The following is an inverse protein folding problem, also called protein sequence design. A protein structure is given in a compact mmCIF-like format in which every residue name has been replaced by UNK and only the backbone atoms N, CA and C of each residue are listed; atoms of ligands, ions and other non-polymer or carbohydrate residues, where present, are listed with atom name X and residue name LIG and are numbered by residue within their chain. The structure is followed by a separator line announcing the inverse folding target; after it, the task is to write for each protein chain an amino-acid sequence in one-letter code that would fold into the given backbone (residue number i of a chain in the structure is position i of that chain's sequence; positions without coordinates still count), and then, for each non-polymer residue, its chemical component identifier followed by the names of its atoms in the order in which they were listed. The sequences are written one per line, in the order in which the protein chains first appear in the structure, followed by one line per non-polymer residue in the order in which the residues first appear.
data_IF_114337952999
#
_entry.id   IF_114337952999
#
_cell.length_a   1.000
_cell.length_b   1.000
_cell.length_c   1.000
_cell.angle_alpha   90.00
_cell.angle_beta   90.00
_cell.angle_gamma   90.00
#
_symmetry.space_group_name_H-M   'P 1'
#
loop_
_entity.id
_entity.type
_entity.pdbx_description
1 polymer ?
#
# COMPACT_ATOMS: atom_id res chain seq x y z
N UNK A 1 5.98 8.50 -10.94
CA UNK A 1 6.07 7.54 -10.44
C UNK A 1 8.07 6.43 -9.73
N UNK A 2 8.73 6.47 -11.07
CA UNK A 2 10.10 6.11 -11.02
C UNK A 2 11.00 6.31 -9.86
N UNK A 3 10.96 7.58 -10.19
CA UNK A 3 12.21 8.48 -8.84
C UNK A 3 11.82 8.08 -7.39
N UNK A 4 10.15 8.66 -7.07
CA UNK A 4 9.59 8.83 -5.69
C UNK A 4 10.04 6.53 -5.59
N UNK A 5 9.79 5.78 -6.15
CA UNK A 5 9.50 4.60 -5.26
C UNK A 5 11.00 4.29 -5.62
N UNK A 6 11.67 4.71 -6.10
CA UNK A 6 13.42 4.29 -6.49
C UNK A 6 13.89 4.87 -4.84
N UNK A 7 13.74 6.58 -4.78
CA UNK A 7 14.03 6.89 -3.40
C UNK A 7 13.32 6.33 -2.06
N UNK A 8 12.13 6.20 -1.77
CA UNK A 8 11.65 5.47 -1.04
C UNK A 8 12.19 3.78 -0.44
N UNK A 9 12.64 3.53 -1.55
CA UNK A 9 13.07 1.91 -1.64
C UNK A 9 14.40 2.07 -0.78
N UNK A 10 15.40 2.84 -1.47
CA UNK A 10 16.70 2.96 -1.13
C UNK A 10 16.98 3.09 0.11
N UNK A 11 16.19 4.63 0.73
CA UNK A 11 15.96 5.28 2.13
C UNK A 11 15.79 4.04 3.13
N UNK A 12 14.17 3.72 2.62
CA UNK A 12 13.53 2.55 3.97
C UNK A 12 15.16 1.56 3.83
N UNK A 13 14.88 0.79 2.96
CA UNK A 13 15.52 -0.22 2.45
C UNK A 13 17.43 -0.19 3.22
N UNK A 14 17.93 1.09 3.06
CA UNK A 14 19.19 1.70 3.78
C UNK A 14 19.07 1.40 5.67
N UNK A 15 17.93 2.19 5.78
CA UNK A 15 17.59 1.73 7.69
C UNK A 15 17.08 0.33 7.61
N UNK A 16 16.57 -0.28 6.52
CA UNK A 16 15.99 -1.55 7.55
C UNK A 16 17.10 -2.16 7.39
N UNK A 17 18.35 -2.32 6.53
CA UNK A 17 19.30 -3.14 6.22
C UNK A 17 20.41 -3.17 7.52
N UNK A 18 20.74 -2.03 7.77
CA UNK A 18 21.53 -1.57 9.02
C UNK A 18 20.95 -1.91 10.52
N UNK A 19 19.80 -1.81 10.33
CA UNK A 19 18.94 -2.31 11.36
C UNK A 19 18.95 -3.90 11.89
N UNK A 20 18.84 -4.69 10.73
CA UNK A 20 18.28 -6.03 10.62
C UNK A 20 19.35 -6.82 10.27
N UNK A 21 20.32 -6.18 9.31
CA UNK A 21 20.93 -7.10 7.98
C UNK A 21 20.19 -8.06 7.44
N UNK A 22 18.70 -7.66 6.64
CA UNK A 22 18.02 -8.25 6.04
C UNK A 22 18.05 -7.12 4.64
N UNK A 23 17.23 -7.76 3.34
CA UNK A 23 16.99 -6.97 2.64
C UNK A 23 15.39 -6.75 3.12
N UNK A 24 14.96 -5.64 2.99
CA UNK A 24 13.54 -5.37 3.15
C UNK A 24 12.63 -5.12 1.81
N UNK A 25 12.94 -4.84 0.72
CA UNK A 25 12.34 -5.24 -0.81
C UNK A 25 12.57 -5.97 -1.44
N UNK A 26 11.75 -6.37 -2.29
CA UNK A 26 11.60 -7.26 -3.51
C UNK A 26 11.93 -6.36 -5.14
N UNK A 27 12.52 -7.09 -5.61
CA UNK A 27 13.15 -6.13 -7.02
C UNK A 27 11.62 -6.04 -7.61
N UNK A 28 11.73 -4.74 -8.47
CA UNK A 28 10.87 -3.57 -8.82
C UNK A 28 9.39 -3.19 -8.01
N UNK A 29 8.61 -2.61 -8.65
CA UNK A 29 7.07 -2.37 -8.42
C UNK A 29 6.21 -2.62 -9.49
N UNK A 30 4.76 -2.82 -8.84
CA UNK A 30 3.75 -2.79 -9.43
C UNK A 30 3.51 -1.38 -9.73
N UNK A 31 2.33 -1.06 -11.02
CA UNK A 31 2.25 -0.01 -11.33
C UNK A 31 1.36 -0.19 -12.20
N UNK A 32 -0.32 0.77 -11.60
CA UNK A 32 -1.55 0.45 -12.70
C UNK A 32 -1.79 1.96 -12.60
N UNK A 33 -1.65 2.44 -13.99
CA UNK A 33 -2.84 3.97 -14.41
C UNK A 33 -3.96 3.56 -14.39
N UNK A 34 -5.26 3.90 -13.40
CA UNK A 34 -6.18 4.10 -13.80
C UNK A 34 -7.00 4.91 -14.69
N UNK A 35 -7.47 4.42 -15.84
CA UNK A 35 -8.49 4.91 -16.77
C UNK A 35 -9.54 5.15 -16.60
N UNK A 36 -10.41 6.18 -17.05
CA UNK A 36 -11.90 6.64 -16.57
C UNK A 36 -12.81 5.57 -17.27
N UNK A 37 -12.49 4.93 -17.84
CA UNK A 37 -13.82 3.63 -18.07
C UNK A 37 -13.40 2.48 -16.83
N UNK A 38 -12.29 2.66 -15.91
CA UNK A 38 -12.50 1.93 -15.29
C UNK A 38 -13.15 1.86 -13.91
N UNK A 39 -13.60 0.93 -13.26
CA UNK A 39 -14.41 1.56 -11.42
C UNK A 39 -13.42 1.87 -10.49
N UNK A 40 -13.33 3.29 -10.46
CA UNK A 40 -12.36 3.55 -9.16
C UNK A 40 -12.68 3.02 -8.18
N UNK A 41 -14.07 2.72 -8.09
CA UNK A 41 -14.74 2.68 -6.43
C UNK A 41 -14.42 0.99 -5.93
N UNK A 42 -14.16 0.12 -6.99
CA UNK A 42 -13.82 -1.23 -7.25
C UNK A 42 -12.43 -1.34 -6.78
N UNK A 43 -11.69 -0.62 -7.29
CA UNK A 43 -9.81 -0.64 -7.15
C UNK A 43 -9.88 -0.26 -5.38
N UNK A 44 -10.31 1.07 -4.92
CA UNK A 44 -10.27 1.27 -4.13
C UNK A 44 -10.82 0.33 -2.55
N UNK A 45 -12.00 -0.41 -2.64
CA UNK A 45 -12.59 -1.04 -2.38
C UNK A 45 -11.67 -2.54 -2.40
N UNK A 46 -10.81 -2.82 -3.12
CA UNK A 46 -10.03 -3.60 -3.36
C UNK A 46 -8.53 -3.45 -2.68
N UNK A 47 -8.03 -2.45 -2.85
CA UNK A 47 -6.89 -2.01 -1.75
C UNK A 47 -7.32 -2.01 -0.03
N UNK A 48 -8.40 -1.33 0.18
CA UNK A 48 -9.07 -1.62 1.34
C UNK A 48 -9.16 -2.86 2.25
N UNK A 49 -9.87 -3.88 1.22
CA UNK A 49 -9.73 -5.22 1.27
C UNK A 49 -8.81 -6.12 1.48
N UNK A 50 -7.75 -5.29 1.04
CA UNK A 50 -6.34 -6.58 1.13
C UNK A 50 -6.25 -6.99 2.43
N UNK A 51 -6.23 -6.28 3.56
CA UNK A 51 -5.99 -6.98 4.74
C UNK A 51 -6.63 -8.11 5.54
N UNK A 52 -8.03 -7.71 4.59
CA UNK A 52 -8.76 -8.87 5.23
C UNK A 52 -8.52 -9.95 4.45
N UNK A 53 -8.12 -9.85 3.09
CA UNK A 53 -8.20 -11.22 2.23
C UNK A 53 -6.55 -11.77 2.62
N UNK A 54 -5.56 -11.23 3.09
CA UNK A 54 -4.60 -11.86 3.84
C UNK A 54 -4.66 -12.42 5.21
N UNK A 55 -5.87 -12.31 5.66
CA UNK A 55 -6.03 -12.70 7.30
C UNK A 55 -5.03 -11.82 8.24
N UNK A 56 -4.97 -10.64 7.89
CA UNK A 56 -4.65 -9.57 9.12
C UNK A 56 -5.44 -9.42 10.14
N UNK A 57 -6.93 -9.12 9.68
CA UNK A 57 -7.67 -8.31 10.31
C UNK A 57 -9.35 -8.94 9.69
N UNK A 58 -10.49 -8.93 10.32
CA UNK A 58 -11.74 -9.28 10.34
C UNK A 58 -12.36 -8.65 9.20
N UNK A 59 -12.36 -7.31 9.62
CA UNK A 59 -12.75 -6.07 8.97
C UNK A 59 -11.57 -5.13 8.30
N UNK A 60 -12.25 -4.26 7.24
CA UNK A 60 -11.11 -3.72 6.37
C UNK A 60 -10.73 -2.41 7.93
N UNK A 61 -11.89 -1.79 8.14
CA UNK A 61 -11.74 -0.64 9.05
C UNK A 61 -10.53 -0.72 10.62
N UNK A 62 -10.71 -2.60 10.85
CA UNK A 62 -9.90 -2.42 11.94
C UNK A 62 -8.53 -2.63 11.45
N UNK A 63 -7.71 -2.16 9.83
CA UNK A 63 -6.77 -2.51 10.18
C UNK A 63 -5.72 -0.69 10.13
N UNK A 64 -5.16 -0.72 10.86
CA UNK A 64 -4.51 0.94 11.35
C UNK A 64 -3.60 1.36 10.50
N UNK A 65 -3.72 1.00 9.36
CA UNK A 65 -2.58 1.25 8.29
C UNK A 65 -3.39 1.41 7.29
N UNK A 66 -4.42 1.03 6.99
CA UNK A 66 -5.61 1.37 5.64
C UNK A 66 -6.03 3.45 6.25
N UNK A 67 -6.13 3.94 5.20
CA UNK A 67 -6.60 5.18 5.76
C UNK A 67 -6.51 5.89 3.63
N UNK A 68 -7.28 7.19 3.51
CA UNK A 68 -7.14 8.45 3.02
C UNK A 68 -7.09 10.07 3.31
N UNK A 69 -6.10 9.96 2.82
CA UNK A 69 -6.22 11.91 3.06
C UNK A 69 -7.17 12.73 2.73
N UNK A 70 -8.06 12.10 2.09
CA UNK A 70 -9.33 13.25 1.86
C UNK A 70 -10.53 12.66 2.27
N UNK A 71 -10.92 11.24 2.56
CA UNK A 71 -11.55 10.16 3.37
C UNK A 71 -11.40 9.85 4.45
N UNK A 72 -12.23 9.52 6.18
CA UNK A 72 -12.55 8.49 6.31
C UNK A 72 -13.06 7.29 6.48
N UNK A 73 -12.36 6.67 6.54
CA UNK A 73 -12.80 4.96 5.61
C UNK A 73 -13.61 4.53 6.85
N UNK A 74 -13.75 4.92 8.08
CA UNK A 74 -14.49 4.96 9.24
C UNK A 74 -16.11 5.28 9.27
N UNK A 75 -15.67 6.33 8.38
CA UNK A 75 -17.45 7.14 7.84
C UNK A 75 -18.26 6.70 6.84
N UNK A 76 -19.59 6.34 6.80
CA UNK A 76 -20.10 5.68 5.78
C UNK A 76 -20.68 6.77 4.63
#
# INVERSE_FOLDING_TARGET
MKQFISSYKQHTGFYYKKKTGQSLWQINFYEHVLRREEDTMNFVRYVLGNPVRKGLVDDYTEYSHNGSFEFDIKQP
#
